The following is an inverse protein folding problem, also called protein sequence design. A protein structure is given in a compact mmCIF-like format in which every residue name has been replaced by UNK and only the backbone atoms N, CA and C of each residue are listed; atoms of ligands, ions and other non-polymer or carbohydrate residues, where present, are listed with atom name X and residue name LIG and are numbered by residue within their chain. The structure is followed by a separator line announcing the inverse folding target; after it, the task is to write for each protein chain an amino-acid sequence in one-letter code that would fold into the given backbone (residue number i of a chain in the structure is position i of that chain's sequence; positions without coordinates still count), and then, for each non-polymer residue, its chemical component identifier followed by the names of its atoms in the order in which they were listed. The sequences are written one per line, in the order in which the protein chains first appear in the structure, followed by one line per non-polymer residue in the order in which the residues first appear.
data_IF_178459191580
#
_entry.id   IF_178459191580
#
_cell.length_a   1.000
_cell.length_b   1.000
_cell.length_c   1.000
_cell.angle_alpha   90.00
_cell.angle_beta   90.00
_cell.angle_gamma   90.00
#
_symmetry.space_group_name_H-M   'P 1'
#
loop_
_entity.id
_entity.type
_entity.pdbx_description
1 polymer ?
#
# COMPACT_ATOMS: atom_id res chain seq x y z
N UNK A 1 -23.43 7.80 -11.49
CA UNK A 1 -21.75 7.75 -11.30
C UNK A 1 -21.50 6.33 -9.92
N UNK A 2 -20.81 5.83 -10.28
CA UNK A 2 -20.59 4.25 -9.49
C UNK A 2 -19.22 4.62 -8.44
N UNK A 3 -19.95 4.85 -7.30
CA UNK A 3 -19.25 5.06 -6.01
C UNK A 3 -18.25 3.72 -5.33
N UNK A 4 -17.21 3.78 -5.37
CA UNK A 4 -16.12 2.77 -4.83
C UNK A 4 -16.89 2.08 -4.44
N UNK A 5 -16.78 0.56 -3.78
CA UNK A 5 -17.81 -0.18 -2.84
C UNK A 5 -16.37 -0.39 -1.43
N UNK A 6 -16.72 -0.48 -0.16
CA UNK A 6 -15.87 -1.42 0.83
C UNK A 6 -14.49 -1.87 0.30
N UNK A 7 -15.65 -3.14 -0.48
CA UNK A 7 -14.63 -4.06 -0.83
C UNK A 7 -13.20 -3.99 -2.09
N UNK A 8 -13.88 -2.98 -2.45
CA UNK A 8 -13.09 -2.48 -3.45
C UNK A 8 -11.61 -1.59 -2.74
N UNK A 9 -12.05 -1.17 -1.93
CA UNK A 9 -11.23 0.08 -1.15
C UNK A 9 -10.13 -0.97 -0.68
N UNK A 10 -10.72 -1.89 0.10
CA UNK A 10 -9.95 -3.02 0.76
C UNK A 10 -9.36 -3.88 -0.13
N UNK A 11 -9.20 -4.67 -1.14
CA UNK A 11 -8.54 -4.94 -2.41
C UNK A 11 -6.83 -3.84 -2.28
N UNK A 12 -7.52 -2.78 -2.54
CA UNK A 12 -6.35 -1.77 -2.80
C UNK A 12 -5.39 -1.09 -1.10
N UNK A 13 -6.24 -1.57 -0.27
CA UNK A 13 -5.45 -1.57 0.90
C UNK A 13 -4.61 -2.83 1.54
N UNK A 14 -4.86 -3.81 0.57
CA UNK A 14 -4.11 -5.09 1.25
C UNK A 14 -3.10 -4.94 0.03
N UNK A 15 -3.27 -4.58 -1.20
CA UNK A 15 -2.27 -4.27 -1.99
C UNK A 15 -1.29 -3.26 -1.45
N UNK A 16 -1.45 -2.57 -0.77
CA UNK A 16 -1.10 -1.25 -0.03
C UNK A 16 0.51 -2.07 0.78
N UNK A 17 -0.72 -2.68 1.74
CA UNK A 17 -0.10 -3.46 2.65
C UNK A 17 1.24 -4.60 2.15
N UNK A 18 1.42 -4.29 0.84
CA UNK A 18 2.35 -5.47 0.41
C UNK A 18 1.86 -6.90 -0.50
N UNK A 19 0.10 -7.05 -0.48
CA UNK A 19 0.04 -8.10 -0.64
C UNK A 19 0.16 -8.01 -2.34
N UNK A 20 0.72 -8.29 -3.18
CA UNK A 20 1.35 -8.39 -4.32
C UNK A 20 0.32 -9.21 -5.33
N UNK A 21 -0.18 -10.26 -4.80
CA UNK A 21 -1.17 -10.93 -5.65
C UNK A 21 -2.19 -10.44 -5.96
N UNK A 22 -3.09 -9.41 -4.83
CA UNK A 22 -4.03 -7.95 -5.69
C UNK A 22 -3.56 -6.73 -6.71
N UNK A 23 -1.90 -7.15 -7.04
CA UNK A 23 -2.16 -6.26 -7.81
C UNK A 23 -2.89 -5.97 -8.98
N UNK A 24 -3.12 -7.21 -9.82
CA UNK A 24 -4.29 -6.66 -10.92
C UNK A 24 -5.65 -6.79 -10.81
N UNK A 25 -5.68 -6.94 -9.91
CA UNK A 25 -7.11 -6.05 -8.94
C UNK A 25 -7.50 -4.90 -8.92
N UNK A 26 -6.22 -4.29 -7.71
CA UNK A 26 -6.02 -2.87 -7.53
C UNK A 26 -5.97 -2.33 -8.88
N UNK A 27 -5.38 -2.45 -9.82
CA UNK A 27 -5.06 -1.71 -11.06
C UNK A 27 -6.61 -1.72 -11.62
N UNK A 28 -6.79 -3.04 -11.69
CA UNK A 28 -8.33 -3.00 -12.45
C UNK A 28 -9.75 -1.58 -11.85
N UNK A 29 -9.86 -2.06 -10.26
CA UNK A 29 -10.42 -1.29 -9.53
C UNK A 29 -9.88 0.37 -9.56
N UNK A 30 -8.66 0.41 -10.15
CA UNK A 30 -8.47 1.82 -9.92
C UNK A 30 -8.59 2.38 -11.49
N UNK A 31 -8.57 1.81 -12.58
CA UNK A 31 -9.13 2.32 -14.09
C UNK A 31 -10.73 2.28 -14.16
N UNK A 32 -11.65 1.64 -13.55
CA UNK A 32 -13.05 1.50 -12.78
C UNK A 32 -13.20 2.58 -12.22
N UNK A 33 -12.30 3.36 -11.46
CA UNK A 33 -13.14 4.66 -10.39
C UNK A 33 -11.84 5.56 -10.78
N UNK A 34 -10.99 5.53 -11.46
CA UNK A 34 -10.07 6.84 -11.31
C UNK A 34 -10.99 8.48 -12.36
N UNK A 35 -12.08 7.98 -12.84
CA UNK A 35 -12.51 8.71 -13.13
C UNK A 35 -13.86 9.38 -12.23
N UNK A 36 -14.42 8.81 -11.71
CA UNK A 36 -15.46 8.71 -10.93
C UNK A 36 -15.25 9.11 -8.88
N UNK A 37 -13.91 8.97 -8.62
CA UNK A 37 -13.51 9.25 -7.23
C UNK A 37 -12.06 9.48 -7.35
N UNK A 38 -11.40 10.60 -8.47
CA UNK A 38 -10.46 11.08 -8.41
C UNK A 38 -9.43 11.63 -7.00
N UNK A 39 -10.49 12.42 -5.77
CA UNK A 39 -10.08 12.45 -4.82
C UNK A 39 -10.66 11.45 -3.78
N UNK A 40 -10.29 10.35 -4.02
CA UNK A 40 -10.06 9.02 -2.76
C UNK A 40 -8.61 9.37 -2.52
N UNK A 41 -8.44 8.53 -1.19
CA UNK A 41 -7.15 8.08 -1.11
C UNK A 41 -6.53 6.75 -1.47
N UNK A 42 -7.40 6.14 -1.66
CA UNK A 42 -7.10 4.72 -2.37
C UNK A 42 -6.56 4.95 -4.07
N UNK A 43 -7.46 6.00 -4.63
CA UNK A 43 -7.63 6.08 -6.10
C UNK A 43 -5.69 7.19 -6.01
N UNK A 44 -5.70 7.94 -5.69
CA UNK A 44 -4.59 8.38 -5.30
C UNK A 44 -3.42 7.74 -5.17
N UNK A 45 -3.55 6.99 -4.35
CA UNK A 45 -2.18 5.73 -4.33
C UNK A 45 -1.97 5.14 -5.10
N UNK A 46 -2.93 4.38 -5.75
CA UNK A 46 -3.19 4.01 -6.96
C UNK A 46 -2.25 4.65 -8.33
N UNK A 47 -3.14 6.18 -8.19
CA UNK A 47 -2.65 7.28 -9.48
C UNK A 47 -0.64 7.00 -9.34
N UNK A 48 -0.41 7.26 -8.06
CA UNK A 48 1.26 7.45 -7.79
C UNK A 48 1.81 6.56 -7.92
N UNK A 49 1.38 5.04 -7.27
CA UNK A 49 1.76 3.72 -7.79
C UNK A 49 2.14 3.51 -9.32
N UNK A 50 1.28 3.46 -9.98
CA UNK A 50 1.25 3.64 -11.60
C UNK A 50 2.19 4.68 -12.19
N UNK A 51 2.27 5.70 -11.76
CA UNK A 51 3.40 7.26 -12.07
C UNK A 51 4.41 6.80 -12.42
N UNK A 52 4.81 6.70 -14.00
CA UNK A 52 6.44 6.89 -14.10
C UNK A 52 6.91 7.79 -13.52
N UNK A 53 6.71 9.20 -12.72
CA UNK A 53 7.32 9.64 -11.01
C UNK A 53 6.87 9.79 -10.27
N UNK A 54 7.15 8.64 -9.09
CA UNK A 54 6.63 8.41 -7.76
C UNK A 54 6.73 9.42 -6.79
N UNK A 55 5.61 10.29 -6.17
CA UNK A 55 5.72 10.93 -4.99
C UNK A 55 6.10 9.64 -3.78
N UNK A 56 6.89 9.52 -3.82
CA UNK A 56 7.43 8.83 -2.49
C UNK A 56 7.15 9.20 -0.89
N UNK A 57 6.62 9.99 -0.93
CA UNK A 57 6.01 10.88 0.57
C UNK A 57 4.76 10.87 0.95
N UNK A 58 3.93 10.81 -0.37
CA UNK A 58 2.34 10.65 -0.48
C UNK A 58 1.98 9.02 -0.48
N UNK A 59 2.69 8.04 -0.92
CA UNK A 59 2.70 6.97 -0.51
C UNK A 59 3.55 6.43 0.79
N UNK A 60 4.34 7.43 1.22
CA UNK A 60 4.26 6.37 2.80
C UNK A 60 3.37 7.30 3.70
N UNK A 61 3.18 8.27 3.72
CA UNK A 61 1.96 8.67 4.38
C UNK A 61 0.46 7.86 4.25
N UNK A 62 -0.10 7.42 2.48
CA UNK A 62 -0.81 6.22 2.70
C UNK A 62 -0.81 4.97 3.47
N UNK A 63 0.70 4.53 3.69
CA UNK A 63 0.73 3.61 4.19
C UNK A 63 0.95 3.75 5.64
N UNK A 64 1.34 4.95 6.18
CA UNK A 64 1.54 5.09 7.47
C UNK A 64 -0.12 4.98 8.01
N UNK A 65 -0.87 5.68 7.48
CA UNK A 65 -2.09 5.70 7.70
C UNK A 65 -3.25 4.54 7.61
N UNK A 66 -3.08 4.06 6.16
CA UNK A 66 -4.24 2.57 6.15
C UNK A 66 -3.46 1.87 6.38
N UNK A 67 -2.23 1.44 6.55
CA UNK A 67 -0.93 0.10 6.76
C UNK A 67 -0.75 0.18 8.02
N UNK A 68 -1.37 -0.63 9.10
CA UNK A 68 -1.49 -0.76 10.40
C UNK A 68 0.01 -1.60 10.22
N UNK A 69 1.45 -1.35 11.24
CA UNK A 69 2.08 -1.76 10.72
C UNK A 69 2.35 -3.30 11.09
N UNK A 70 2.29 -4.47 10.26
CA UNK A 70 2.26 -5.82 10.11
C UNK A 70 3.98 -5.79 11.03
N UNK A 71 4.08 -5.58 12.35
CA UNK A 71 5.51 -5.93 12.99
C UNK A 71 5.39 -7.51 13.22
N UNK A 72 6.07 -7.79 11.95
CA UNK A 72 6.00 -9.20 12.26
C UNK A 72 7.14 -9.55 10.89
N UNK A 73 7.90 -8.65 9.62
CA UNK A 73 9.13 -8.99 8.72
C UNK A 73 10.39 -8.08 9.30
N UNK A 74 10.47 -6.87 10.15
CA UNK A 74 12.12 -6.58 10.08
C UNK A 74 12.22 -5.76 11.75
N UNK A 75 12.47 -7.42 12.61
CA UNK A 75 12.89 -7.14 14.14
C UNK A 75 13.89 -8.51 14.09
N UNK A 76 14.72 -9.19 12.89
CA UNK A 76 15.44 -9.80 13.58
C UNK A 76 16.36 -9.92 12.29
N UNK A 77 17.24 -9.06 12.88
CA UNK A 77 18.52 -8.46 11.95
C UNK A 77 19.37 -7.58 12.58
N UNK A 78 19.52 -7.64 13.87
CA UNK A 78 20.79 -7.05 14.48
C UNK A 78 21.12 -7.86 15.32
N UNK A 79 22.11 -8.74 14.96
CA UNK A 79 23.52 -8.75 15.75
C UNK A 79 23.88 -10.29 16.35
N UNK A 80 24.22 -11.26 15.71
CA UNK A 80 24.59 -12.56 16.42
C UNK A 80 25.91 -12.08 17.20
N UNK A 81 26.62 -11.05 17.68
CA UNK A 81 28.15 -10.91 18.57
C UNK A 81 28.23 -10.73 19.33
N UNK A 82 27.73 -11.19 20.70
CA UNK A 82 28.68 -11.12 21.80
C UNK A 82 28.62 -12.67 22.52
N UNK A 83 29.25 -13.66 21.73
CA UNK A 83 29.83 -14.85 22.66
C UNK A 83 31.00 -14.64 21.98
N UNK A 84 31.63 -14.04 23.38
CA UNK A 84 33.06 -14.47 23.84
C UNK A 84 33.44 -13.26 25.00
N UNK A 85 34.40 -13.87 26.01
CA UNK A 85 34.83 -13.82 27.03
C UNK A 85 33.72 -13.22 28.14
N UNK A 86 33.95 -13.57 29.48
CA UNK A 86 35.19 -14.63 29.80
C UNK A 86 34.60 -14.37 31.50
#
# INVERSE_FOLDING_TARGET
MSTMTDSEREVIRRFAAGDKALRTRAVETFREHQQSCPDSPEIRFMAETTSLVPDYLLLAQYRRQFTRPNSGAQAELVDRSTAIAG
#
